data_IF_336320991129
#
_entry.id   IF_336320991129
#
_cell.length_a   1.000
_cell.length_b   1.000
_cell.length_c   1.000
_cell.angle_alpha   90.00
_cell.angle_beta   90.00
_cell.angle_gamma   90.00
#
_symmetry.space_group_name_H-M   'P 1'
#
loop_
_entity.id
_entity.type
_entity.pdbx_description
1 polymer ?
#
# COMPACT_ATOMS: atom_id res chain seq x y z
N UNK A 1 17.20 7.15 -2.12
CA UNK A 1 16.58 6.55 -1.44
C UNK A 1 16.59 5.27 -2.20
N UNK A 2 16.73 3.86 -1.54
CA UNK A 2 16.64 2.66 -2.01
C UNK A 2 15.54 1.80 -0.96
N UNK A 3 14.60 1.54 -2.14
CA UNK A 3 13.31 0.71 -1.45
C UNK A 3 13.71 -0.28 -1.18
N UNK A 4 14.92 -1.27 -1.42
CA UNK A 4 15.36 -2.65 -0.59
C UNK A 4 15.98 -2.27 0.80
N UNK A 5 15.96 -0.60 1.70
CA UNK A 5 16.33 -0.57 2.99
C UNK A 5 15.04 -0.87 3.83
N UNK A 6 13.81 -1.08 2.97
CA UNK A 6 12.70 -1.50 3.84
C UNK A 6 12.07 -3.31 4.29
N UNK A 7 12.67 -3.73 2.88
CA UNK A 7 12.87 -5.32 2.81
C UNK A 7 13.32 -5.85 4.28
N UNK A 8 12.57 -6.54 4.86
CA UNK A 8 12.66 -7.30 6.23
C UNK A 8 12.39 -6.85 7.35
N UNK A 9 12.02 -5.48 7.14
CA UNK A 9 11.22 -4.78 8.14
C UNK A 9 10.03 -5.25 8.72
N UNK A 10 10.54 -5.19 10.38
CA UNK A 10 9.04 -5.73 10.82
C UNK A 10 7.92 -5.41 10.41
N UNK A 11 6.68 -5.97 10.67
CA UNK A 11 5.28 -5.41 10.07
C UNK A 11 5.06 -5.61 11.47
N UNK A 12 3.91 -4.34 11.98
CA UNK A 12 3.11 -4.77 13.13
C UNK A 12 1.94 -4.35 13.32
N UNK A 13 1.04 -4.38 12.79
CA UNK A 13 -0.14 -3.07 12.08
C UNK A 13 -0.62 -2.41 13.44
N UNK A 14 -0.28 -2.33 14.88
CA UNK A 14 -0.60 -1.41 15.98
C UNK A 14 0.63 0.22 15.60
N UNK A 15 1.74 -0.75 15.60
CA UNK A 15 3.08 0.30 14.99
C UNK A 15 3.46 1.02 13.96
N UNK A 16 3.48 -0.05 12.55
CA UNK A 16 3.39 0.13 11.62
C UNK A 16 2.44 -0.57 10.70
N UNK A 17 1.63 -0.03 10.35
CA UNK A 17 0.28 -0.74 9.22
C UNK A 17 0.81 -0.15 7.83
N UNK A 18 0.03 -1.01 7.10
CA UNK A 18 0.82 -0.57 5.49
C UNK A 18 0.41 0.36 5.06
N UNK A 19 -0.21 1.21 5.39
CA UNK A 19 -0.53 2.67 5.30
C UNK A 19 0.81 3.82 5.57
N UNK A 20 1.10 3.52 7.21
CA UNK A 20 2.37 3.92 7.62
C UNK A 20 3.66 3.66 6.80
N UNK A 21 3.35 2.19 5.96
CA UNK A 21 4.87 1.74 5.17
C UNK A 21 5.10 2.76 4.12
N UNK A 22 3.88 3.03 3.46
CA UNK A 22 3.43 3.73 2.34
C UNK A 22 4.21 5.32 2.78
N UNK A 23 3.78 5.89 3.50
CA UNK A 23 3.88 7.52 3.96
C UNK A 23 5.33 7.75 4.36
N UNK A 24 5.97 6.44 4.89
CA UNK A 24 7.83 6.68 4.84
C UNK A 24 8.38 6.62 4.33
N UNK A 25 7.94 5.56 3.27
CA UNK A 25 8.46 5.33 1.55
C UNK A 25 8.47 6.68 0.58
N UNK A 26 7.44 7.17 0.83
CA UNK A 26 6.87 8.16 -0.23
C UNK A 26 7.73 9.51 0.91
N UNK A 27 7.75 9.59 1.90
CA UNK A 27 8.72 10.73 3.03
C UNK A 27 10.01 10.44 2.28
N UNK A 28 10.71 9.29 2.43
CA UNK A 28 11.88 9.70 2.07
C UNK A 28 12.49 9.60 0.65
N UNK A 29 11.44 9.69 -0.39
CA UNK A 29 11.77 9.95 -1.54
C UNK A 29 11.43 11.33 -1.61
N UNK A 30 10.51 11.96 -0.61
CA UNK A 30 10.49 13.74 -0.97
C UNK A 30 9.12 13.87 -1.56
N UNK A 31 7.92 12.78 -1.27
CA UNK A 31 6.09 13.01 -1.95
C UNK A 31 6.23 13.41 -0.51
N UNK A 32 5.21 14.09 -0.58
CA UNK A 32 3.59 13.99 0.54
C UNK A 32 2.77 13.35 0.29
N UNK A 33 2.37 12.75 1.38
CA UNK A 33 1.43 11.56 1.42
C UNK A 33 0.47 11.42 2.14
N UNK A 34 -0.92 12.08 2.22
CA UNK A 34 -1.92 12.25 3.62
C UNK A 34 -1.56 10.82 4.60
N UNK A 35 -2.53 11.78 5.70
CA UNK A 35 -2.89 10.56 6.87
C UNK A 35 -4.34 10.07 6.07
N UNK A 36 -4.28 8.79 6.20
CA UNK A 36 -5.64 8.23 6.87
C UNK A 36 -5.73 6.88 8.04
N UNK A 37 -6.52 6.99 8.73
CA UNK A 37 -6.57 6.74 9.92
C UNK A 37 -6.75 5.16 10.02
N UNK A 38 -5.68 4.28 9.38
CA UNK A 38 -5.49 2.85 9.70
C UNK A 38 -5.37 2.34 10.93
N UNK A 39 -6.63 2.50 11.96
CA UNK A 39 -6.38 2.11 13.10
C UNK A 39 -6.39 1.05 13.26
N UNK A 40 -7.19 -0.53 12.35
CA UNK A 40 -7.58 -1.79 12.99
C UNK A 40 -7.72 -2.70 11.36
N UNK A 41 -7.32 -3.65 11.76
CA UNK A 41 -7.41 -4.45 10.38
C UNK A 41 -8.70 -4.74 9.98
N UNK A 42 -9.81 -4.64 10.90
CA UNK A 42 -10.75 -4.69 10.58
C UNK A 42 -11.41 -2.88 10.25
N UNK A 43 -10.62 -2.06 10.18
CA UNK A 43 -10.96 -0.69 10.02
C UNK A 43 -10.36 -0.03 8.79
N UNK A 44 -9.87 -1.08 7.99
CA UNK A 44 -8.71 -0.74 6.92
C UNK A 44 -9.47 -0.49 5.58
N UNK A 45 -10.58 -0.86 5.65
CA UNK A 45 -11.82 -1.27 4.02
C UNK A 45 -12.42 0.30 4.07
N UNK A 46 -12.99 0.35 5.57
CA UNK A 46 -13.58 2.10 5.55
C UNK A 46 -12.67 3.36 5.54
N UNK A 47 -11.12 3.02 5.75
CA UNK A 47 -10.02 3.56 5.87
C UNK A 47 -9.74 4.16 4.27
N UNK A 48 -9.85 3.11 3.70
CA UNK A 48 -9.58 3.17 1.93
C UNK A 48 -10.91 3.52 1.03
N UNK A 49 -12.56 3.15 1.64
CA UNK A 49 -13.33 3.50 1.02
C UNK A 49 -13.08 5.39 0.94
N UNK A 50 -13.03 5.83 2.38
CA UNK A 50 -12.74 7.32 3.27
C UNK A 50 -11.58 7.66 2.12
N UNK A 51 -10.35 6.91 1.97
CA UNK A 51 -9.28 7.79 0.91
C UNK A 51 -9.84 7.84 -0.21
N UNK A 52 -10.80 6.88 -0.96
CA UNK A 52 -11.14 6.85 -2.37
C UNK A 52 -12.67 7.89 -1.94
N UNK A 53 -13.09 8.55 -1.63
CA UNK A 53 -14.02 9.21 -1.55
C UNK A 53 -13.56 10.86 -1.44
N UNK A 54 -12.21 11.00 -0.74
CA UNK A 54 -11.67 11.98 -0.31
C UNK A 54 -10.45 11.92 -0.09
N UNK A 55 -9.56 12.02 -1.67
CA UNK A 55 -8.30 11.40 -1.77
C UNK A 55 -7.30 12.56 -1.20
N UNK A 56 -7.51 13.59 -0.93
CA UNK A 56 -6.57 14.22 0.01
C UNK A 56 -5.47 15.03 -0.60
N UNK A 57 -5.89 15.13 -2.10
CA UNK A 57 -4.48 15.60 -3.04
C UNK A 57 -4.09 14.74 -3.74
N UNK A 58 -4.04 13.24 -3.76
CA UNK A 58 -3.46 12.67 -4.43
C UNK A 58 -4.73 12.27 -5.71
N UNK A 59 -4.22 11.70 -6.87
CA UNK A 59 -5.17 11.34 -7.95
C UNK A 59 -4.55 9.84 -8.53
N UNK A 60 -5.71 9.10 -8.94
CA UNK A 60 -5.62 8.20 -9.65
C UNK A 60 -4.58 8.08 -11.37
N UNK A 61 -3.47 6.95 -10.78
CA UNK A 61 -2.46 7.17 -12.30
C UNK A 61 -2.76 5.94 -12.77
N UNK A 62 -3.10 6.11 -14.34
CA UNK A 62 -3.33 4.99 -15.06
C UNK A 62 -1.93 3.93 -15.71
N UNK A 63 -1.05 4.22 -15.18
CA UNK A 63 0.65 3.96 -15.76
C UNK A 63 1.27 4.16 -14.69
N UNK A 64 1.48 3.58 -13.98
CA UNK A 64 2.61 3.32 -12.65
C UNK A 64 3.54 3.96 -12.82
N UNK A 65 4.29 4.88 -12.11
CA UNK A 65 5.68 5.14 -11.47
C UNK A 65 5.83 5.13 -10.22
N UNK A 66 7.37 5.05 -10.05
CA UNK A 66 8.24 4.75 -9.29
C UNK A 66 7.64 6.14 -7.67
N UNK A 67 7.47 5.41 -6.81
CA UNK A 67 6.78 5.95 -5.53
C UNK A 67 5.33 5.95 -5.42
N UNK A 68 4.36 5.67 -6.30
CA UNK A 68 2.89 6.13 -6.60
C UNK A 68 2.26 5.09 -5.32
N UNK A 69 1.73 5.24 -4.45
CA UNK A 69 0.96 4.43 -3.39
C UNK A 69 0.24 3.41 -4.82
N UNK A 70 -0.18 2.41 -3.99
CA UNK A 70 -0.51 1.19 -4.74
C UNK A 70 -1.33 0.75 -3.51
N UNK A 71 -2.78 1.18 -4.42
CA UNK A 71 -3.67 -0.05 -3.14
C UNK A 71 -3.99 -1.24 -4.14
N UNK A 72 -4.18 -2.56 -3.01
CA UNK A 72 -4.41 -3.46 -3.17
C UNK A 72 -5.66 -4.56 -3.11
N UNK A 73 -6.52 -5.08 -3.88
CA UNK A 73 -7.88 -5.22 -3.16
C UNK A 73 -8.36 -6.46 -3.38
N UNK A 74 -8.11 -7.70 -2.48
CA UNK A 74 -9.03 -8.98 -2.72
C UNK A 74 -10.10 -8.78 -2.30
N UNK A 75 -10.85 -9.71 -2.93
CA UNK A 75 -12.35 -10.18 -2.96
C UNK A 75 -12.29 -11.44 -1.87
N UNK A 76 -12.73 -11.30 -0.75
CA UNK A 76 -12.86 -12.11 0.26
C UNK A 76 -14.81 -12.21 0.59
N UNK A 77 -15.15 -13.03 0.67
CA UNK A 77 -16.94 -13.16 1.08
C UNK A 77 -17.38 -12.31 1.01
N UNK A 78 -17.85 -11.94 -0.53
CA UNK A 78 -18.38 -10.46 -1.16
C UNK A 78 -17.75 -9.15 -0.44
N UNK A 79 -16.97 -8.91 -0.17
CA UNK A 79 -16.27 -7.44 0.21
C UNK A 79 -15.13 -7.77 -0.20
N UNK A 80 -14.38 -6.25 -0.83
CA UNK A 80 -13.18 -6.21 -1.04
C UNK A 80 -12.42 -5.77 0.24
N UNK A 81 -11.11 -6.70 0.69
CA UNK A 81 -10.60 -6.55 1.69
C UNK A 81 -8.75 -5.52 1.34
N UNK A 82 -8.79 -4.34 1.44
CA UNK A 82 -7.98 -3.60 1.54
C UNK A 82 -6.80 -3.77 1.42
N UNK A 83 -4.98 -3.19 1.31
CA UNK A 83 -4.20 -3.47 1.37
C UNK A 83 -3.20 -1.74 0.58
N UNK A 84 -2.27 -2.01 1.21
CA UNK A 84 -1.00 -1.34 0.46
C UNK A 84 0.22 -0.96 0.76
N UNK A 85 0.64 -0.50 -0.50
CA UNK A 85 2.30 -0.33 -0.89
C UNK A 85 2.40 0.62 -1.41
N UNK A 86 4.13 0.54 -1.96
CA UNK A 86 4.42 1.33 -2.62
C UNK A 86 5.41 0.77 -3.90
N UNK A 87 4.88 1.31 -5.07
CA UNK A 87 5.32 0.66 -6.33
C UNK A 87 6.93 1.23 -6.75
N UNK A 88 7.46 0.40 -7.03
CA UNK A 88 9.00 0.54 -7.74
C UNK A 88 9.49 -0.36 -8.77
N UNK A 89 9.76 -0.21 -9.86
CA UNK A 89 9.84 -0.62 -11.10
C UNK A 89 9.90 -1.98 -11.43
N UNK A 90 8.49 -1.87 -11.40
CA UNK A 90 7.83 -3.35 -11.73
C UNK A 90 7.57 -3.90 -10.51
N UNK A 91 8.43 -3.98 -9.21
CA UNK A 91 7.60 -4.37 -7.88
C UNK A 91 6.79 -3.25 -7.18
N UNK A 92 6.39 -4.18 -6.12
CA UNK A 92 5.53 -3.36 -4.92
C UNK A 92 6.10 -3.66 -3.41
N UNK A 93 6.34 -2.62 -2.89
CA UNK A 93 7.22 -2.90 -1.26
C UNK A 93 5.81 -2.57 -1.09
N UNK A 94 5.79 -3.81 -0.07
CA UNK A 94 4.61 -3.88 1.09
C UNK A 94 4.47 -4.45 2.35
N UNK A 95 3.40 -4.14 3.41
CA UNK A 95 3.80 -5.44 4.70
C UNK A 95 2.88 -6.53 4.19
N UNK A 96 3.76 -7.50 4.34
CA UNK A 96 2.76 -8.91 4.66
C UNK A 96 2.79 -9.36 5.55
N UNK A 97 1.36 -9.74 6.14
CA UNK A 97 1.00 -10.73 7.15
C UNK A 97 1.54 -12.17 7.63
N UNK A 98 2.10 -12.63 6.62
CA UNK A 98 2.37 -14.44 6.62
C UNK A 98 3.42 -14.55 7.31
N UNK A 99 4.81 -13.70 6.65
CA UNK A 99 5.89 -13.40 7.12
C UNK A 99 6.24 -12.12 8.19
N UNK A 100 4.97 -11.21 8.31
CA UNK A 100 4.96 -10.58 9.25
C UNK A 100 6.14 -9.30 9.41
N UNK A 101 6.60 -9.29 7.86
CA UNK A 101 7.12 -8.02 7.42
C UNK A 101 7.11 -7.35 6.34
N UNK A 102 8.04 -6.53 5.97
CA UNK A 102 8.13 -5.69 4.04
C UNK A 102 8.32 -6.67 3.91
N UNK A 103 8.04 -6.75 2.46
CA UNK A 103 8.40 -7.34 1.49
C UNK A 103 8.81 -7.05 0.24
N UNK A 104 9.31 -6.95 -1.21
CA UNK A 104 9.24 -6.37 -2.48
C UNK A 104 8.53 -7.80 -3.34
N UNK A 105 7.69 -7.72 -3.69
CA UNK A 105 6.78 -8.65 -4.29
C UNK A 105 6.38 -7.95 -6.06
N UNK A 106 6.32 -9.24 -7.11
CA UNK A 106 6.63 -8.41 -8.35
C UNK A 106 5.01 -7.95 -8.58
N UNK A 107 4.91 -7.13 -9.10
CA UNK A 107 3.57 -6.46 -9.53
C UNK A 107 2.88 -7.72 -10.38
N UNK A 108 3.12 -8.40 -11.05
CA UNK A 108 2.83 -9.60 -11.89
C UNK A 108 2.42 -10.31 -11.57
N UNK A 109 3.29 -11.29 -10.09
CA UNK A 109 2.60 -12.04 -9.25
C UNK A 109 1.72 -11.49 -8.19
N UNK A 110 1.57 -10.67 -7.92
CA UNK A 110 0.61 -9.71 -7.10
C UNK A 110 -1.34 -9.80 -7.99
N UNK A 111 -0.79 -9.66 -9.10
CA UNK A 111 -2.11 -9.40 -10.13
C UNK A 111 -3.24 -11.11 -9.93
N UNK A 112 -2.08 -12.31 -9.68
CA UNK A 112 -2.67 -13.35 -9.70
C UNK A 112 -4.09 -13.42 -8.28
N UNK A 113 -2.91 -12.68 -7.31
CA UNK A 113 -4.19 -12.65 -5.75
C UNK A 113 -4.79 -12.10 -5.71
N UNK A 114 -4.46 -10.32 -6.13
CA UNK A 114 -5.31 -9.33 -5.77
C UNK A 114 -6.06 -8.61 -6.88
N UNK A 115 -7.71 -8.84 -7.00
CA UNK A 115 -8.39 -8.69 -7.54
C UNK A 115 -8.62 -6.86 -8.31
N UNK A 116 -8.12 -6.48 -7.40
CA UNK A 116 -8.00 -4.73 -7.74
C UNK A 116 -6.76 -4.37 -7.51
N UNK A 117 -6.07 -3.56 -8.58
CA UNK A 117 -4.87 -3.10 -8.42
C UNK A 117 -4.84 -1.56 -8.75
N UNK A 118 -4.46 -0.29 -7.88
CA UNK A 118 -4.57 0.60 -8.17
C UNK A 118 -3.10 1.52 -7.57
N UNK A 119 -3.08 2.43 -8.47
CA UNK A 119 -1.98 3.48 -8.63
C UNK A 119 -2.39 4.92 -8.15
N UNK A 120 -1.70 5.41 -7.24
CA UNK A 120 -2.12 7.08 -6.78
C UNK A 120 -0.81 7.95 -6.88
N UNK A 121 -0.68 9.25 -6.84
CA UNK A 121 0.28 9.93 -6.48
C UNK A 121 -0.23 11.47 -6.21
#
# INVERSE_FOLDING_TARGET
MNINDYTGLPYDFRRRNCWHHVRNVRADAGLSTPMFDVTSPTAIDAAFDDGHANPKGLTRAFHPQNFDAVLLGVKHRGRIVWHAGVYYEGMVSHCELASRQVRLDSLEDLKDTYSEIEFWR
#
